data_IF_373702335834
#
_entry.id   IF_373702335834
#
_cell.length_a   1.000
_cell.length_b   1.000
_cell.length_c   1.000
_cell.angle_alpha   90.00
_cell.angle_beta   90.00
_cell.angle_gamma   90.00
#
_symmetry.space_group_name_H-M   'P 1'
#
loop_
_entity.id
_entity.type
_entity.pdbx_description
1 polymer ?
#
# COMPACT_ATOMS: atom_id res chain seq x y z
N UNK A 1 -15.56 -1.49 -7.74
CA UNK A 1 -16.71 -2.10 -8.61
C UNK A 1 -16.42 -3.45 -8.77
N UNK A 2 -17.25 -4.51 -7.52
CA UNK A 2 -16.77 -5.71 -7.67
C UNK A 2 -16.65 -6.45 -9.22
N UNK A 3 -15.56 -6.84 -9.79
CA UNK A 3 -15.57 -7.51 -10.88
C UNK A 3 -15.88 -9.07 -10.79
N UNK A 4 -17.35 -9.15 -11.21
CA UNK A 4 -18.05 -10.49 -11.45
C UNK A 4 -17.40 -11.02 -11.99
N UNK A 5 -17.75 -12.74 -11.52
CA UNK A 5 -17.21 -14.26 -12.68
C UNK A 5 -17.22 -13.83 -13.09
N UNK A 6 -16.94 -12.71 -14.49
CA UNK A 6 -17.48 -13.11 -16.23
C UNK A 6 -16.23 -13.36 -16.33
N UNK A 7 -15.94 -13.81 -18.18
CA UNK A 7 -14.61 -13.78 -18.51
C UNK A 7 -13.72 -12.69 -18.64
N UNK A 8 -12.19 -12.66 -18.43
CA UNK A 8 -11.80 -11.48 -18.32
C UNK A 8 -11.47 -11.20 -19.98
N UNK A 9 -11.52 -11.64 -20.68
CA UNK A 9 -11.78 -11.54 -21.90
C UNK A 9 -13.02 -12.03 -22.82
N UNK A 10 -13.72 -10.41 -23.48
CA UNK A 10 -14.33 -10.68 -24.57
C UNK A 10 -13.88 -10.88 -25.86
N UNK A 11 -14.56 -11.73 -26.87
CA UNK A 11 -13.97 -12.03 -27.78
C UNK A 11 -15.01 -11.57 -28.94
N UNK A 12 -14.57 -10.47 -29.83
CA UNK A 12 -15.58 -9.96 -30.89
C UNK A 12 -15.14 -10.24 -32.26
N UNK A 13 -15.76 -11.31 -32.48
CA UNK A 13 -14.98 -12.03 -34.30
C UNK A 13 -16.38 -12.43 -34.91
N UNK A 14 -15.83 -12.89 -36.13
CA UNK A 14 -17.37 -13.67 -36.85
C UNK A 14 -17.61 -14.85 -36.47
N UNK A 15 -19.21 -15.48 -36.15
CA UNK A 15 -19.14 -16.45 -34.88
C UNK A 15 -18.42 -18.06 -35.12
N UNK A 16 -18.04 -18.30 -36.36
CA UNK A 16 -17.17 -19.29 -35.77
C UNK A 16 -15.86 -18.79 -35.34
N UNK A 17 -15.31 -18.12 -35.84
CA UNK A 17 -13.77 -17.70 -35.55
C UNK A 17 -13.85 -17.34 -33.53
N UNK A 18 -15.08 -16.58 -33.19
CA UNK A 18 -14.96 -16.31 -32.02
C UNK A 18 -15.26 -17.44 -31.18
N UNK A 19 -15.84 -18.35 -31.80
CA UNK A 19 -15.78 -19.86 -30.90
C UNK A 19 -14.40 -20.44 -30.59
N UNK A 20 -13.86 -20.24 -31.74
CA UNK A 20 -12.74 -21.45 -31.73
C UNK A 20 -11.67 -20.26 -30.87
N UNK A 21 -11.73 -19.05 -31.05
CA UNK A 21 -10.82 -18.59 -30.33
C UNK A 21 -10.89 -18.36 -28.59
N UNK A 22 -12.31 -17.94 -28.35
CA UNK A 22 -12.65 -18.79 -26.99
C UNK A 22 -12.43 -19.93 -26.59
N UNK A 23 -12.39 -21.08 -27.41
CA UNK A 23 -12.23 -22.21 -26.95
C UNK A 23 -10.43 -22.73 -26.79
N UNK A 24 -10.05 -21.52 -27.68
CA UNK A 24 -8.42 -21.62 -27.80
C UNK A 24 -7.95 -21.20 -26.31
N UNK A 25 -7.79 -19.47 -25.62
CA UNK A 25 -7.87 -19.13 -24.65
C UNK A 25 -8.40 -19.85 -23.54
N UNK A 26 -9.47 -20.26 -23.42
CA UNK A 26 -10.03 -21.20 -22.04
C UNK A 26 -9.31 -22.20 -21.90
N UNK A 27 -8.57 -23.17 -23.57
CA UNK A 27 -7.79 -24.05 -22.97
C UNK A 27 -6.35 -23.63 -22.72
N UNK A 28 -5.74 -22.95 -22.99
CA UNK A 28 -4.29 -22.06 -22.66
C UNK A 28 -4.59 -21.25 -21.10
N UNK A 29 -5.64 -21.36 -20.29
CA UNK A 29 -6.17 -20.93 -19.00
C UNK A 29 -6.56 -19.56 -18.94
N UNK A 30 -6.64 -18.88 -20.14
CA UNK A 30 -7.49 -17.67 -20.12
C UNK A 30 -9.04 -17.68 -20.13
N UNK A 31 -10.03 -17.24 -19.56
CA UNK A 31 -11.09 -17.70 -19.23
C UNK A 31 -12.20 -16.38 -20.18
N UNK A 32 -11.84 -16.64 -21.64
CA UNK A 32 -12.73 -16.08 -22.29
C UNK A 32 -14.11 -16.33 -22.94
N UNK A 33 -14.81 -15.13 -23.18
CA UNK A 33 -16.40 -15.48 -23.62
C UNK A 33 -16.49 -14.74 -25.10
N UNK A 34 -17.91 -15.36 -26.11
CA UNK A 34 -17.96 -14.36 -26.96
C UNK A 34 -18.35 -12.77 -26.35
N UNK A 35 -18.07 -11.57 -26.89
CA UNK A 35 -18.94 -10.48 -26.71
C UNK A 35 -20.31 -10.03 -27.26
N UNK A 36 -20.77 -9.60 -25.96
CA UNK A 36 -22.43 -9.79 -26.61
C UNK A 36 -22.71 -8.04 -27.47
N UNK A 37 -21.64 -7.18 -27.61
CA UNK A 37 -21.90 -6.15 -27.76
C UNK A 37 -21.94 -4.94 -26.54
N UNK A 38 -22.39 -5.16 -25.37
CA UNK A 38 -22.82 -4.27 -24.63
C UNK A 38 -22.41 -4.51 -23.31
N UNK A 39 -21.45 -5.81 -22.97
CA UNK A 39 -20.86 -5.40 -21.68
C UNK A 39 -19.39 -5.13 -21.39
N UNK A 40 -19.12 -4.59 -20.36
CA UNK A 40 -17.77 -4.02 -19.69
C UNK A 40 -17.36 -5.06 -19.87
N UNK A 41 -15.68 -5.04 -20.11
CA UNK A 41 -14.39 -6.15 -20.01
C UNK A 41 -13.59 -5.94 -19.77
N UNK A 42 -12.50 -6.39 -18.94
CA UNK A 42 -10.73 -6.11 -18.45
C UNK A 42 -10.15 -6.21 -20.03
N UNK A 43 -10.51 -6.74 -20.65
CA UNK A 43 -10.13 -7.25 -22.04
C UNK A 43 -11.10 -7.68 -22.98
N UNK A 44 -10.90 -6.66 -24.37
CA UNK A 44 -11.84 -7.38 -25.52
C UNK A 44 -10.73 -7.22 -26.59
N UNK A 45 -11.13 -8.30 -27.40
CA UNK A 45 -10.15 -9.16 -28.40
C UNK A 45 -11.33 -8.83 -29.39
N UNK A 46 -10.85 -7.91 -30.29
CA UNK A 46 -11.51 -7.62 -31.98
C UNK A 46 -10.50 -8.81 -33.14
N UNK A 47 -11.22 -8.91 -33.71
CA UNK A 47 -10.88 -9.45 -34.73
C UNK A 47 -11.36 -8.72 -36.30
N UNK A 48 -10.37 -8.19 -37.12
CA UNK A 48 -10.48 -6.70 -38.24
C UNK A 48 -11.66 -6.25 -38.41
N UNK A 49 -12.08 -5.71 -36.95
CA UNK A 49 -12.91 -4.71 -37.07
C UNK A 49 -12.38 -3.14 -38.16
N UNK A 50 -14.07 -3.05 -38.45
CA UNK A 50 -14.30 -1.71 -39.32
C UNK A 50 -14.23 -0.33 -38.25
N UNK A 51 -14.85 -0.13 -37.72
CA UNK A 51 -14.89 0.72 -36.59
C UNK A 51 -14.35 -0.02 -34.91
N UNK A 52 -13.61 0.63 -34.37
CA UNK A 52 -12.94 0.20 -32.74
C UNK A 52 -14.16 0.98 -31.76
N UNK A 53 -14.88 1.98 -32.06
CA UNK A 53 -15.45 2.80 -30.99
C UNK A 53 -16.10 2.16 -30.05
N UNK A 54 -17.07 1.35 -30.51
CA UNK A 54 -17.73 0.54 -29.66
C UNK A 54 -17.43 -0.68 -28.83
N UNK A 55 -16.27 -0.46 -29.67
CA UNK A 55 -15.18 -1.23 -28.04
C UNK A 55 -14.50 -0.96 -27.48
N UNK A 56 -14.07 0.11 -27.67
CA UNK A 56 -12.75 1.17 -27.05
C UNK A 56 -13.45 1.52 -25.50
N UNK A 57 -14.90 1.71 -26.28
CA UNK A 57 -15.70 2.58 -24.71
C UNK A 57 -15.97 1.22 -23.79
N UNK A 58 -15.71 0.08 -23.84
CA UNK A 58 -16.27 -0.81 -23.25
C UNK A 58 -14.97 -1.92 -22.88
N UNK A 59 -13.69 -1.26 -23.13
CA UNK A 59 -12.27 -2.40 -22.77
C UNK A 59 -11.62 -1.72 -22.01
N UNK A 60 -11.04 -2.02 -20.74
CA UNK A 60 -10.22 -1.62 -20.06
C UNK A 60 -8.76 -1.55 -21.00
N UNK A 61 -8.79 -2.35 -21.66
CA UNK A 61 -8.02 -3.03 -22.72
C UNK A 61 -8.07 -3.89 -23.90
N UNK A 62 -7.65 -2.66 -24.99
CA UNK A 62 -8.61 -3.39 -26.45
C UNK A 62 -6.99 -4.01 -27.03
N UNK A 63 -7.33 -5.65 -27.22
CA UNK A 63 -6.81 -6.07 -28.50
C UNK A 63 -7.45 -6.40 -29.66
N UNK A 64 -6.69 -5.60 -30.99
CA UNK A 64 -6.93 -6.01 -32.07
C UNK A 64 -6.39 -6.84 -33.18
N UNK A 65 -6.67 -7.81 -33.77
CA UNK A 65 -6.20 -9.01 -34.47
C UNK A 65 -6.53 -7.93 -35.54
N UNK A 66 -5.37 -7.84 -36.40
CA UNK A 66 -5.41 -7.54 -38.10
C UNK A 66 -3.95 -6.80 -38.64
N UNK A 67 -4.34 -6.36 -39.83
CA UNK A 67 -3.79 -6.05 -40.16
C UNK A 67 -3.86 -4.47 -41.53
N UNK A 68 -2.92 -3.37 -41.74
CA UNK A 68 -2.06 -3.12 -41.21
C UNK A 68 -2.14 -2.50 -40.13
N UNK A 69 -1.32 -2.83 -39.26
CA UNK A 69 -1.58 -2.50 -37.97
C UNK A 69 -1.66 -0.97 -36.91
N UNK A 70 -0.99 -0.14 -38.24
CA UNK A 70 -0.94 1.14 -37.44
C UNK A 70 -2.19 1.76 -37.41
N UNK A 71 -3.37 1.56 -38.21
CA UNK A 71 -4.23 2.27 -38.15
C UNK A 71 -5.07 2.10 -37.15
N UNK A 72 -5.08 0.30 -36.59
CA UNK A 72 -5.78 0.69 -35.74
C UNK A 72 -5.19 0.99 -34.16
N UNK A 73 -4.04 1.39 -34.22
CA UNK A 73 -3.68 2.09 -32.80
C UNK A 73 -4.33 3.59 -32.76
N UNK A 74 -3.99 4.11 -33.83
CA UNK A 74 -4.54 5.25 -34.34
C UNK A 74 -5.74 5.86 -33.79
N UNK A 75 -6.75 4.57 -34.36
CA UNK A 75 -7.85 4.35 -34.01
C UNK A 75 -8.06 3.89 -32.54
N UNK A 76 -7.41 3.54 -31.72
CA UNK A 76 -7.59 3.48 -30.30
C UNK A 76 -7.71 2.27 -29.43
N UNK A 77 -6.90 1.03 -30.33
CA UNK A 77 -6.35 -0.26 -29.70
C UNK A 77 -5.10 0.21 -28.93
N UNK A 78 -5.08 -0.37 -27.93
CA UNK A 78 -3.85 -0.54 -26.93
C UNK A 78 -3.21 -1.57 -27.63
N UNK A 79 -3.47 -2.35 -28.21
CA UNK A 79 -2.80 -3.57 -29.08
C UNK A 79 -2.95 -4.27 -29.85
N UNK A 80 -2.22 -4.41 -31.00
CA UNK A 80 -2.37 -4.98 -32.08
C UNK A 80 -1.40 -6.37 -32.54
N UNK A 81 -2.24 -7.49 -32.75
CA UNK A 81 -1.71 -8.45 -33.19
C UNK A 81 -1.76 -9.28 -34.73
N UNK A 82 -0.78 -9.52 -35.30
CA UNK A 82 -0.95 -9.59 -36.94
C UNK A 82 -2.05 -11.26 -36.86
N UNK A 83 -2.63 -10.89 -38.04
CA UNK A 83 -3.19 -12.10 -38.16
C UNK A 83 -2.45 -13.52 -38.57
N UNK A 84 -3.18 -14.60 -38.41
CA UNK A 84 -2.12 -15.66 -38.74
C UNK A 84 -1.06 -16.18 -37.60
N UNK A 85 -0.98 -15.26 -37.16
CA UNK A 85 -0.21 -15.72 -35.38
C UNK A 85 -0.75 -15.56 -34.19
N UNK A 86 -1.65 -16.48 -33.92
CA UNK A 86 -2.35 -16.72 -32.68
C UNK A 86 -1.46 -16.65 -31.44
N UNK A 87 0.00 -17.04 -31.48
CA UNK A 87 0.22 -17.39 -30.12
C UNK A 87 1.50 -16.07 -30.00
N UNK A 88 1.16 -14.58 -30.06
CA UNK A 88 1.73 -13.56 -30.21
C UNK A 88 0.30 -12.95 -29.67
N UNK A 89 -0.91 -13.10 -29.81
CA UNK A 89 -1.67 -12.93 -29.26
C UNK A 89 -2.12 -13.14 -27.99
N UNK A 90 -1.95 -14.66 -27.78
CA UNK A 90 -1.69 -14.90 -26.51
C UNK A 90 -0.60 -14.86 -25.48
N UNK A 91 0.45 -14.59 -26.05
CA UNK A 91 1.37 -14.52 -25.32
C UNK A 91 1.11 -12.64 -24.57
N UNK A 92 0.84 -11.68 -25.50
CA UNK A 92 0.40 -10.74 -25.19
C UNK A 92 -0.66 -10.06 -24.09
N UNK A 93 -1.52 -11.10 -24.53
CA UNK A 93 -2.99 -11.03 -23.31
C UNK A 93 -2.33 -11.91 -21.96
N UNK A 94 -1.36 -13.11 -21.50
CA UNK A 94 -1.33 -13.73 -21.16
C UNK A 94 -0.28 -12.46 -20.13
N UNK A 95 0.85 -12.50 -21.11
CA UNK A 95 1.54 -11.08 -20.12
C UNK A 95 0.77 -9.87 -19.44
N UNK A 96 -0.25 -9.18 -19.96
CA UNK A 96 -1.42 -8.43 -19.23
C UNK A 96 -2.48 -8.94 -18.68
N UNK A 97 -2.80 -9.71 -18.54
CA UNK A 97 -3.22 -10.49 -17.80
C UNK A 97 -1.90 -10.92 -16.23
N UNK A 98 -1.39 -11.12 -16.29
CA UNK A 98 0.06 -11.43 -14.97
C UNK A 98 0.71 -9.96 -14.73
N UNK A 99 0.64 -8.88 -15.80
CA UNK A 99 0.70 -7.55 -14.78
C UNK A 99 -0.48 -7.01 -14.39
N UNK A 100 -1.79 -7.47 -14.91
CA UNK A 100 -2.91 -6.88 -13.70
C UNK A 100 -2.75 -7.70 -12.60
N UNK A 101 -2.38 -9.12 -12.24
CA UNK A 101 -2.64 -9.87 -11.21
C UNK A 101 -1.93 -9.24 -10.47
N UNK A 102 -0.57 -9.17 -10.29
CA UNK A 102 0.63 -8.49 -10.22
C UNK A 102 0.19 -7.23 -9.27
N UNK A 103 -0.06 -6.22 -10.15
CA UNK A 103 -0.85 -4.96 -9.30
C UNK A 103 -2.00 -5.14 -8.66
N UNK A 104 -2.89 -5.94 -8.61
CA UNK A 104 -3.79 -6.03 -7.63
C UNK A 104 -2.95 -6.63 -6.57
N UNK A 105 -1.99 -7.39 -6.59
CA UNK A 105 -1.09 -8.07 -5.81
C UNK A 105 -0.80 -7.32 -4.38
N UNK A 106 0.16 -6.03 -5.49
CA UNK A 106 0.55 -5.31 -4.44
C UNK A 106 -0.21 -4.28 -3.69
N UNK A 107 -1.57 -3.67 -4.44
CA UNK A 107 -2.91 -2.96 -3.86
C UNK A 107 -3.10 -3.69 -2.56
N UNK A 108 -3.50 -4.75 -2.96
CA UNK A 108 -4.03 -6.11 -1.50
C UNK A 108 -2.29 -5.70 -0.05
N UNK A 109 -1.25 -6.40 -0.61
CA UNK A 109 -0.32 -6.52 0.02
C UNK A 109 -0.29 -4.42 1.13
N UNK A 110 -0.38 -4.00 0.34
CA UNK A 110 -0.40 -2.38 0.63
C UNK A 110 -1.60 -1.92 1.61
N UNK A 111 -2.52 -1.90 1.56
CA UNK A 111 -3.89 -2.06 2.17
C UNK A 111 -3.44 -3.13 3.61
N UNK A 112 -3.00 -4.25 3.84
CA UNK A 112 -2.58 -5.18 4.60
C UNK A 112 -1.45 -5.00 5.62
N UNK A 113 -0.58 -3.78 4.45
CA UNK A 113 0.13 -2.93 5.85
C UNK A 113 -0.25 -1.69 6.10
N UNK A 114 -1.27 -1.24 5.64
CA UNK A 114 -1.56 -0.25 5.89
C UNK A 114 -2.77 -0.09 7.73
N UNK A 115 -3.37 -1.06 7.06
CA UNK A 115 -3.79 -1.53 8.33
C UNK A 115 -3.63 -1.96 9.65
N UNK A 116 -2.41 -3.34 9.50
CA UNK A 116 -1.26 -3.41 10.78
C UNK A 116 -0.64 -2.27 11.38
N UNK A 117 -0.57 -1.20 10.65
CA UNK A 117 0.22 0.51 11.11
C UNK A 117 -1.05 0.90 11.84
N UNK A 118 -1.95 0.94 11.61
CA UNK A 118 -3.45 1.08 11.90
C UNK A 118 -3.24 0.75 13.13
N UNK A 119 -3.45 -0.54 13.47
CA UNK A 119 -3.85 -1.38 14.34
C UNK A 119 -2.46 -1.40 15.20
N UNK A 120 -1.32 -0.99 14.70
CA UNK A 120 -0.02 -1.12 15.76
C UNK A 120 -0.14 0.60 16.66
N UNK A 121 -0.71 1.28 15.64
CA UNK A 121 -1.19 2.56 16.13
C UNK A 121 -2.13 2.45 17.52
N UNK A 122 -3.12 2.15 17.77
CA UNK A 122 -4.10 1.77 18.43
C UNK A 122 -3.80 1.10 19.53
N UNK A 123 -3.32 -0.14 19.37
CA UNK A 123 -2.59 -0.76 20.68
C UNK A 123 -1.57 0.12 21.24
N UNK A 124 -0.57 1.01 20.97
CA UNK A 124 0.45 1.62 21.86
C UNK A 124 -0.88 2.08 22.30
N UNK A 125 -2.07 3.32 21.80
CA UNK A 125 -2.25 4.42 22.59
C UNK A 125 -2.83 3.45 23.44
N UNK A 126 -3.97 2.54 23.32
CA UNK A 126 -4.11 1.30 24.85
C UNK A 126 -3.06 1.26 26.25
N UNK A 127 -2.12 1.09 25.27
CA UNK A 127 -0.87 0.70 26.17
C UNK A 127 -0.15 1.88 27.00
N UNK A 128 -0.23 2.86 26.44
CA UNK A 128 0.14 4.26 26.81
C UNK A 128 -0.66 4.40 28.78
N UNK A 129 -1.81 4.47 28.22
CA UNK A 129 -2.90 5.03 29.81
C UNK A 129 -2.44 3.94 30.97
N UNK A 130 -2.38 2.57 30.78
CA UNK A 130 -2.38 1.90 31.60
C UNK A 130 -0.56 1.68 32.36
N UNK A 131 0.26 2.05 31.44
CA UNK A 131 1.22 2.25 31.66
C UNK A 131 1.37 3.51 32.30
N UNK A 132 0.81 4.33 32.32
CA UNK A 132 1.12 5.87 32.70
C UNK A 132 0.20 5.52 34.18
N UNK A 133 -0.49 5.17 34.65
CA UNK A 133 -1.36 4.72 35.86
C UNK A 133 -0.32 3.94 36.73
N UNK A 134 0.52 3.58 36.22
CA UNK A 134 1.15 2.42 36.90
C UNK A 134 2.41 3.24 37.50
N UNK A 135 2.99 3.86 36.55
CA UNK A 135 4.09 5.10 36.38
C UNK A 135 3.77 6.09 37.64
N UNK A 136 2.62 6.70 37.42
CA UNK A 136 2.10 7.56 38.67
C UNK A 136 2.11 6.83 39.99
N UNK A 137 1.61 5.83 40.00
CA UNK A 137 1.51 5.24 41.19
C UNK A 137 2.44 4.81 41.64
N UNK A 138 3.96 4.22 40.94
CA UNK A 138 5.48 4.06 41.34
C UNK A 138 6.10 5.37 41.83
N UNK A 139 5.78 6.33 40.90
CA UNK A 139 6.33 7.79 41.78
C UNK A 139 5.24 8.57 42.87
N UNK A 140 4.18 8.23 43.55
CA UNK A 140 3.46 8.19 44.63
C UNK A 140 4.82 7.63 45.45
N UNK A 141 4.59 6.28 45.40
CA UNK A 141 5.05 5.37 46.06
C UNK A 141 6.36 5.95 46.62
N UNK A 142 7.50 6.03 45.58
CA UNK A 142 8.67 6.22 45.86
C UNK A 142 8.68 8.37 46.64
N UNK A 143 8.06 8.72 46.62
CA UNK A 143 7.64 9.95 47.68
C UNK A 143 6.88 9.28 48.99
N UNK A 144 6.81 8.73 48.73
CA UNK A 144 5.93 8.29 50.29
C UNK A 144 6.86 8.14 51.42
N UNK A 145 7.18 9.17 52.39
CA UNK A 145 8.03 9.13 53.72
C UNK A 145 7.64 7.60 54.51
N UNK A 146 6.17 6.97 54.58
CA UNK A 146 6.33 5.93 55.72
C UNK A 146 7.13 4.49 55.05
N UNK A 147 7.32 4.62 54.00
CA UNK A 147 8.04 3.67 53.31
C UNK A 147 9.70 3.49 53.65
N UNK A 148 10.42 2.44 53.37
CA UNK A 148 11.66 2.54 53.88
C UNK A 148 12.35 2.89 52.65
N UNK A 149 13.85 3.23 52.48
CA UNK A 149 14.82 3.67 51.68
C UNK A 149 14.44 2.74 50.29
N UNK A 150 14.75 1.22 51.04
CA UNK A 150 14.75 0.51 49.57
C UNK A 150 13.49 0.23 48.92
N UNK A 151 12.53 0.33 49.89
CA UNK A 151 11.11 0.18 49.14
C UNK A 151 11.06 1.35 47.90
N UNK A 152 11.37 2.68 48.44
CA UNK A 152 10.99 3.68 47.39
C UNK A 152 12.34 3.19 46.06
N UNK A 153 13.07 3.07 46.83
CA UNK A 153 14.21 2.86 45.84
C UNK A 153 13.31 1.98 44.37
N UNK A 154 12.85 0.72 44.97
CA UNK A 154 11.95 -0.25 44.17
C UNK A 154 11.06 0.17 43.32
N UNK A 155 10.29 1.68 44.35
CA UNK A 155 8.88 2.28 43.64
C UNK A 155 9.52 2.98 42.67
N UNK A 156 10.72 4.05 42.58
CA UNK A 156 11.81 4.57 41.45
C UNK A 156 12.35 3.98 40.81
N UNK A 157 12.37 2.58 40.61
CA UNK A 157 13.03 1.59 39.44
C UNK A 157 11.80 1.38 39.02
N UNK A 158 10.57 0.98 39.46
CA UNK A 158 9.29 0.66 38.61
C UNK A 158 9.03 1.80 37.61
N UNK A 159 9.11 3.09 38.26
CA UNK A 159 8.67 4.13 37.51
C UNK A 159 9.74 4.25 35.92
N UNK A 160 10.63 3.95 36.26
CA UNK A 160 11.91 4.05 35.31
C UNK A 160 11.50 3.32 34.15
N UNK A 161 11.27 1.80 34.06
CA UNK A 161 11.20 0.64 33.66
C UNK A 161 10.22 1.08 32.68
N UNK A 162 8.66 1.70 33.39
CA UNK A 162 7.50 2.01 32.87
C UNK A 162 7.71 3.24 31.71
N UNK A 163 8.69 4.10 31.99
CA UNK A 163 9.04 5.45 31.28
C UNK A 163 9.75 4.33 29.79
N UNK A 164 10.31 3.52 30.02
CA UNK A 164 11.04 2.39 29.26
C UNK A 164 10.20 1.55 28.29
N UNK A 165 9.28 1.90 28.76
CA UNK A 165 8.04 0.76 27.96
C UNK A 165 7.45 1.37 27.34
N UNK A 166 7.13 2.79 27.55
CA UNK A 166 6.74 3.46 26.74
C UNK A 166 7.73 4.08 25.37
N UNK A 167 8.57 4.46 26.09
CA UNK A 167 9.38 4.43 25.09
C UNK A 167 9.76 3.82 23.88
N UNK A 168 9.80 2.41 23.91
CA UNK A 168 10.21 1.25 23.28
C UNK A 168 8.65 1.22 22.50
N UNK A 169 7.65 1.30 23.05
CA UNK A 169 6.45 1.34 21.97
C UNK A 169 6.09 2.21 21.32
N UNK A 170 6.90 3.50 21.52
CA UNK A 170 6.96 5.06 20.66
C UNK A 170 7.43 4.31 19.59
N UNK A 171 8.94 3.71 19.81
CA UNK A 171 9.87 3.49 18.52
C UNK A 171 9.63 2.13 18.32
N UNK A 172 9.07 1.41 18.13
CA UNK A 172 8.12 0.32 17.44
C UNK A 172 7.06 1.03 16.52
N UNK A 173 6.22 1.75 16.84
CA UNK A 173 5.47 2.51 16.27
C UNK A 173 6.29 3.54 15.25
N UNK A 174 6.81 4.08 15.75
CA UNK A 174 7.54 5.17 14.65
C UNK A 174 8.67 3.95 13.70
N UNK A 175 8.90 3.45 13.69
CA UNK A 175 9.79 2.10 12.71
C UNK A 175 8.51 1.53 12.05
N UNK A 176 7.57 1.32 12.06
CA UNK A 176 6.46 0.35 11.48
C UNK A 176 6.03 1.60 10.23
N UNK A 177 5.72 2.75 11.04
CA UNK A 177 5.35 4.34 9.92
C UNK A 177 6.03 4.72 9.06
N UNK A 178 7.75 4.86 9.31
CA UNK A 178 8.35 5.06 8.52
C UNK A 178 8.99 3.96 7.15
N UNK A 179 8.35 2.67 6.70
CA UNK A 179 8.46 2.19 5.68
C UNK A 179 7.79 2.74 4.66
N UNK A 180 6.27 3.30 5.42
CA UNK A 180 5.92 4.03 4.33
C UNK A 180 5.69 5.25 4.13
N UNK A 181 6.71 6.31 5.02
CA UNK A 181 7.16 7.50 4.37
C UNK A 181 8.06 7.72 3.97
N UNK A 182 7.79 7.74 2.35
CA UNK A 182 8.69 8.14 1.17
C UNK A 182 8.67 9.63 0.91
N UNK A 183 7.82 10.12 1.62
CA UNK A 183 7.51 11.68 1.28
C UNK A 183 7.67 12.42 2.72
N UNK A 184 8.43 12.94 2.53
CA UNK A 184 8.60 14.06 3.58
C UNK A 184 8.10 15.59 3.47
N UNK A 185 6.77 16.09 4.79
CA UNK A 185 6.36 17.43 3.72
C UNK A 185 7.14 18.28 4.63
N UNK A 186 7.88 18.87 3.36
CA UNK A 186 8.99 20.36 3.75
C UNK A 186 7.77 21.22 3.91
N UNK A 187 8.11 21.96 5.12
CA UNK A 187 7.76 23.09 5.36
C UNK A 187 8.93 24.06 5.70
N UNK A 188 8.52 25.35 5.49
CA UNK A 188 9.61 26.34 6.18
C UNK A 188 9.50 26.31 7.86
N UNK A 189 10.71 25.75 8.41
CA UNK A 189 11.36 25.57 9.73
C UNK A 189 12.48 26.87 10.25
N UNK A 190 11.59 27.13 11.35
CA UNK A 190 12.63 27.65 12.44
C UNK A 190 13.74 27.11 13.29
N UNK A 191 14.92 26.69 12.58
CA UNK A 191 15.85 25.55 13.37
C UNK A 191 16.68 26.50 14.20
N UNK A 192 16.24 28.02 14.88
CA UNK A 192 16.31 28.77 15.92
C UNK A 192 15.90 28.34 17.26
N UNK A 193 14.36 28.02 17.21
CA UNK A 193 13.32 27.38 17.99
C UNK A 193 13.64 26.44 18.57
N UNK A 194 13.37 25.47 17.23
CA UNK A 194 13.80 23.82 17.40
C UNK A 194 14.78 23.40 18.06
N UNK A 195 15.92 24.43 18.05
CA UNK A 195 17.70 23.70 18.96
C UNK A 195 17.36 24.19 19.95
N UNK A 196 16.49 25.64 20.05
CA UNK A 196 16.79 25.54 22.10
C UNK A 196 15.30 24.89 22.36
N UNK A 197 14.50 24.60 21.78
CA UNK A 197 13.27 23.49 22.47
C UNK A 197 14.32 22.31 22.89
N UNK A 198 15.01 21.62 21.76
CA UNK A 198 15.45 20.45 21.94
C UNK A 198 16.85 20.36 23.44
N UNK A 199 17.34 21.68 23.25
CA UNK A 199 18.26 21.90 24.33
C UNK A 199 17.77 22.12 25.93
N UNK A 200 16.65 22.86 25.97
CA UNK A 200 15.77 22.43 27.05
C UNK A 200 15.58 21.05 27.24
N UNK A 201 14.59 20.53 26.33
CA UNK A 201 13.83 19.02 26.86
C UNK A 201 15.93 18.69 27.08
N UNK A 202 16.55 18.00 27.25
CA UNK A 202 17.87 17.46 27.28
C UNK A 202 18.46 18.19 28.37
N UNK A 203 18.41 19.45 29.28
CA UNK A 203 18.87 19.67 30.16
C UNK A 203 19.26 19.11 31.10
N UNK A 204 17.72 18.77 31.69
CA UNK A 204 17.46 18.11 32.86
C UNK A 204 18.23 16.19 32.82
N UNK A 205 18.56 15.78 31.26
CA UNK A 205 19.66 14.89 31.59
C UNK A 205 21.34 15.46 31.52
N UNK A 206 21.74 16.68 31.16
CA UNK A 206 22.69 17.12 31.07
C UNK A 206 23.33 17.22 32.72
N UNK A 207 22.54 18.25 33.16
CA UNK A 207 22.49 18.30 34.43
C UNK A 207 22.80 17.59 35.59
N UNK A 208 22.34 15.67 35.25
CA UNK A 208 22.45 15.00 36.16
C UNK A 208 23.80 14.18 35.65
N UNK A 209 24.14 15.08 34.42
CA UNK A 209 25.78 14.13 34.17
C UNK A 209 26.63 15.52 34.10
N UNK A 210 26.55 16.05 34.93
CA UNK A 210 27.45 17.20 35.08
C UNK A 210 27.87 18.03 33.35
N UNK A 211 27.01 18.08 32.55
CA UNK A 211 27.34 18.30 30.75
C UNK A 211 26.85 19.48 31.13
N UNK A 212 27.56 21.03 30.70
CA UNK A 212 26.68 21.99 29.73
C UNK A 212 26.52 22.40 28.86
N UNK A 213 24.70 22.70 28.55
CA UNK A 213 24.12 22.21 26.91
C UNK A 213 23.86 23.72 26.99
N UNK A 214 24.72 24.47 25.92
CA UNK A 214 24.44 25.61 24.62
C UNK A 214 23.85 25.32 23.86
N UNK A 215 22.87 26.14 23.26
CA UNK A 215 22.56 26.61 22.23
C UNK A 215 22.84 27.73 21.58
N UNK A 216 23.35 28.09 20.56
CA UNK A 216 24.08 29.52 20.02
C UNK A 216 23.77 30.23 18.88
N UNK A 217 22.51 30.87 18.59
CA UNK A 217 22.10 31.16 17.12
C UNK A 217 22.94 31.65 15.88
#
# INVERSE_FOLDING_TARGET
MALGHGARVRVAAPPAEARKLCTRLSRGGIPAAIDDGVSYAEMIVVVDPADLAPYRARARHLFVVGAPGAQYFASGADEVAVPGEPEILFRRLRMYIERLDLLSRVERLNERVAALEAGLADAAHDVRSPLQAVIGNAELLARDSSLTPAQRDIAAAAARQGMRAIQLAERILESARRRNRTTLDAEGLDLGTLVESAVEQARVNARSRGVTLTAVP
#
